data_IF_598926402643
#
_entry.id   IF_598926402643
#
_cell.length_a   1.000
_cell.length_b   1.000
_cell.length_c   1.000
_cell.angle_alpha   90.00
_cell.angle_beta   90.00
_cell.angle_gamma   90.00
#
_symmetry.space_group_name_H-M   'P 1'
#
loop_
_entity.id
_entity.type
_entity.pdbx_description
1 polymer ?
#
# COMPACT_ATOMS: atom_id res chain seq x y z
N UNK A 1 -16.56 30.03 -10.57
CA UNK A 1 -16.58 28.79 -11.74
C UNK A 1 -15.72 28.05 -11.94
N UNK A 2 -14.84 28.55 -12.20
CA UNK A 2 -13.28 27.92 -12.75
C UNK A 2 -12.68 27.60 -11.56
N UNK A 3 -12.93 27.37 -9.89
CA UNK A 3 -12.25 26.36 -9.04
C UNK A 3 -12.63 25.22 -8.97
N UNK A 4 -13.76 25.33 -9.26
CA UNK A 4 -15.20 23.85 -8.65
C UNK A 4 -14.11 22.91 -9.77
N UNK A 5 -14.14 22.96 -10.80
CA UNK A 5 -13.51 21.99 -11.39
C UNK A 5 -12.03 21.20 -11.41
N UNK A 6 -11.47 22.67 -10.60
CA UNK A 6 -9.58 22.36 -10.37
C UNK A 6 -9.95 21.51 -9.18
N UNK A 7 -11.01 21.93 -8.07
CA UNK A 7 -10.73 21.31 -6.98
C UNK A 7 -11.36 19.83 -7.27
N UNK A 8 -12.18 19.35 -7.98
CA UNK A 8 -12.65 17.82 -8.70
C UNK A 8 -11.40 16.99 -9.23
N UNK A 9 -10.62 18.00 -10.34
CA UNK A 9 -9.41 17.59 -11.20
C UNK A 9 -8.85 16.84 -9.71
N UNK A 10 -8.33 16.94 -8.62
CA UNK A 10 -7.71 17.05 -7.86
C UNK A 10 -7.70 15.62 -7.36
N UNK A 11 -9.13 15.35 -7.02
CA UNK A 11 -10.44 14.44 -6.48
C UNK A 11 -9.86 13.10 -7.49
N UNK A 12 -10.00 13.55 -8.44
CA UNK A 12 -9.91 12.58 -9.82
C UNK A 12 -8.17 11.54 -9.69
N UNK A 13 -7.48 12.84 -9.58
CA UNK A 13 -6.04 12.68 -9.71
C UNK A 13 -5.79 11.38 -8.65
N UNK A 14 -6.37 11.88 -7.43
CA UNK A 14 -5.95 11.13 -6.10
C UNK A 14 -6.67 9.37 -6.36
N UNK A 15 -7.83 9.42 -7.00
CA UNK A 15 -8.53 8.31 -7.62
C UNK A 15 -7.37 7.15 -7.98
N UNK A 16 -7.26 7.74 -9.45
CA UNK A 16 -6.32 7.07 -10.02
C UNK A 16 -4.65 6.59 -9.66
N UNK A 17 -4.38 7.85 -8.64
CA UNK A 17 -3.31 7.27 -7.71
C UNK A 17 -3.55 6.29 -6.93
N UNK A 18 -4.75 6.34 -6.43
CA UNK A 18 -5.18 5.10 -5.45
C UNK A 18 -5.09 3.71 -6.38
N UNK A 19 -5.92 3.49 -7.19
CA UNK A 19 -5.77 2.69 -7.89
C UNK A 19 -4.08 1.88 -8.84
N UNK A 20 -3.32 2.79 -8.79
CA UNK A 20 -2.59 2.38 -9.37
C UNK A 20 -1.51 1.73 -7.95
N UNK A 21 -1.52 2.63 -6.45
CA UNK A 21 -1.28 1.92 -5.37
C UNK A 21 -1.86 -0.07 -5.01
N UNK A 22 -2.83 -0.05 -5.01
CA UNK A 22 -3.50 -1.32 -5.09
C UNK A 22 -3.26 -1.93 -6.20
N UNK A 23 -3.03 -2.07 -7.40
CA UNK A 23 -2.38 -2.59 -8.52
C UNK A 23 -1.34 -3.02 -8.16
N UNK A 24 -0.25 -1.99 -7.53
CA UNK A 24 0.97 -2.40 -7.04
C UNK A 24 1.34 -3.56 -5.88
N UNK A 25 0.60 -3.43 -4.98
CA UNK A 25 -0.25 -4.40 -3.69
C UNK A 25 -0.40 -5.83 -4.46
N UNK A 26 -1.47 -5.56 -5.44
CA UNK A 26 -1.74 -6.95 -6.09
C UNK A 26 -0.78 -7.54 -6.74
N UNK A 27 0.35 -6.94 -7.04
CA UNK A 27 1.53 -7.42 -8.01
C UNK A 27 2.56 -8.39 -6.48
N UNK A 28 2.60 -7.53 -5.56
CA UNK A 28 3.40 -8.03 -4.57
C UNK A 28 3.03 -8.93 -4.09
N UNK A 29 1.03 -9.32 -3.71
CA UNK A 29 0.69 -10.89 -3.77
C UNK A 29 1.07 -11.78 -4.54
N UNK A 30 0.86 -11.11 -6.04
CA UNK A 30 1.18 -12.61 -6.65
C UNK A 30 2.24 -13.13 -6.35
N UNK A 31 3.45 -12.35 -6.21
CA UNK A 31 5.00 -12.54 -6.28
C UNK A 31 5.05 -13.48 -4.78
N UNK A 32 3.93 -13.68 -3.77
CA UNK A 32 4.44 -13.64 -2.27
C UNK A 32 5.70 -12.66 -2.23
N UNK A 33 5.75 -11.65 -2.47
CA UNK A 33 6.71 -10.96 -1.84
C UNK A 33 6.34 -9.13 -1.14
N UNK A 34 4.73 -9.71 -0.54
CA UNK A 34 4.56 -8.18 0.31
C UNK A 34 5.65 -8.11 1.62
N UNK A 35 6.20 -6.80 1.66
CA UNK A 35 6.77 -6.48 3.02
C UNK A 35 5.78 -6.44 3.95
N UNK A 36 6.32 -6.99 5.12
CA UNK A 36 5.02 -6.55 6.52
C UNK A 36 6.17 -6.33 7.41
N UNK A 37 5.77 -5.35 8.21
CA UNK A 37 6.78 -5.05 9.20
C UNK A 37 6.34 -5.02 10.55
N UNK A 38 5.95 -6.40 11.32
CA UNK A 38 4.68 -6.09 12.85
C UNK A 38 5.53 -5.39 13.92
N UNK A 39 5.42 -4.93 14.98
CA UNK A 39 6.36 -5.49 15.90
C UNK A 39 5.94 -6.31 16.88
N UNK A 40 7.24 -6.91 17.90
CA UNK A 40 7.21 -7.98 18.61
C UNK A 40 6.51 -7.22 20.02
N UNK A 41 6.29 -7.83 21.05
CA UNK A 41 5.59 -7.40 22.53
C UNK A 41 6.61 -6.43 23.18
N UNK A 42 7.86 -6.50 22.88
CA UNK A 42 8.98 -5.35 23.46
C UNK A 42 8.97 -4.35 22.45
N UNK A 43 8.06 -4.28 21.80
CA UNK A 43 8.53 -2.83 20.43
C UNK A 43 9.66 -3.28 19.45
N UNK A 44 10.00 -4.62 19.45
CA UNK A 44 11.10 -4.73 18.42
C UNK A 44 10.28 -4.88 16.82
N UNK A 45 10.65 -4.17 16.01
CA UNK A 45 10.61 -4.04 14.47
C UNK A 45 10.79 -5.48 13.64
N UNK A 46 9.85 -6.34 13.13
CA UNK A 46 10.42 -7.75 12.45
C UNK A 46 9.85 -7.22 11.25
N UNK A 47 10.38 -8.31 10.45
CA UNK A 47 10.28 -7.99 8.87
C UNK A 47 9.91 -9.66 8.56
N UNK A 48 8.77 -9.50 7.53
CA UNK A 48 8.26 -10.92 6.39
C UNK A 48 7.76 -10.37 4.97
N UNK A 49 8.44 -10.72 4.19
CA UNK A 49 7.87 -10.68 2.55
C UNK A 49 6.94 -12.21 2.47
N UNK A 50 6.92 -13.21 2.59
CA UNK A 50 6.25 -14.36 2.65
C UNK A 50 5.21 -14.65 3.15
N UNK A 51 3.74 -14.78 2.66
CA UNK A 51 3.00 -15.35 3.87
C UNK A 51 2.66 -15.79 4.93
N UNK A 52 3.33 -17.44 4.18
CA UNK A 52 3.22 -18.73 5.16
C UNK A 52 4.40 -18.68 5.70
N UNK A 53 5.32 -17.50 6.47
CA UNK A 53 6.52 -17.46 7.23
C UNK A 53 5.95 -16.75 8.70
N UNK A 54 7.20 -16.96 9.35
CA UNK A 54 7.40 -16.39 10.78
C UNK A 54 7.94 -15.06 10.92
N UNK A 55 7.53 -13.81 10.84
CA UNK A 55 8.03 -12.80 11.18
C UNK A 55 9.59 -12.78 12.09
N UNK A 56 10.69 -12.62 11.43
CA UNK A 56 11.81 -12.51 12.61
C UNK A 56 12.86 -10.69 12.73
#
# INVERSE_FOLDING_TARGET
EKYIPIVASAHEMMRAAAVLCDEAREVEKAADGVVRKPHKKDGTIVSKTKLISKPE
#
